data_IF_544158232932
#
_entry.id   IF_544158232932
#
_cell.length_a   1.000
_cell.length_b   1.000
_cell.length_c   1.000
_cell.angle_alpha   90.00
_cell.angle_beta   90.00
_cell.angle_gamma   90.00
#
_symmetry.space_group_name_H-M   'P 1'
#
loop_
_entity.id
_entity.type
_entity.pdbx_description
1 polymer ?
#
# COMPACT_ATOMS: atom_id res chain seq x y z
N UNK A 1 -2.35 -29.80 10.76
CA UNK A 1 -1.43 -28.28 10.93
C UNK A 1 -0.46 -27.52 10.03
N UNK A 2 -0.04 -27.97 9.03
CA UNK A 2 0.19 -27.71 7.61
C UNK A 2 -0.96 -26.41 6.27
N UNK A 3 -1.84 -26.87 6.96
CA UNK A 3 -2.72 -25.74 5.76
C UNK A 3 -2.52 -24.34 6.51
N UNK A 4 -2.21 -23.69 7.62
CA UNK A 4 -2.18 -22.45 7.81
C UNK A 4 -1.29 -21.87 6.78
N UNK A 5 -1.14 -20.65 6.92
CA UNK A 5 -0.18 -19.56 6.18
C UNK A 5 -0.12 -18.41 6.83
N UNK A 6 0.62 -17.40 7.06
CA UNK A 6 1.04 -16.33 7.71
C UNK A 6 0.75 -15.52 6.33
N UNK A 7 0.13 -14.27 6.42
CA UNK A 7 -0.33 -13.60 5.54
C UNK A 7 0.46 -12.28 5.96
N UNK A 8 1.70 -11.56 5.26
CA UNK A 8 2.16 -10.78 5.60
C UNK A 8 1.83 -9.38 4.42
N UNK A 9 1.30 -8.19 4.18
CA UNK A 9 1.59 -7.21 3.56
C UNK A 9 2.29 -6.56 3.86
N UNK A 10 2.91 -5.98 3.08
CA UNK A 10 4.57 -5.37 3.91
C UNK A 10 4.07 -3.26 2.89
N UNK A 11 3.32 -2.77 3.73
CA UNK A 11 3.14 -1.51 3.50
C UNK A 11 4.42 -0.83 3.88
N UNK A 12 4.41 0.35 3.04
CA UNK A 12 5.50 2.00 3.48
C UNK A 12 4.95 2.45 4.69
N UNK A 13 3.07 2.68 4.83
CA UNK A 13 2.90 3.17 5.97
C UNK A 13 2.17 2.13 7.06
N UNK A 14 1.45 0.80 6.71
CA UNK A 14 1.23 0.10 8.00
C UNK A 14 1.52 -1.31 7.08
N UNK A 15 1.83 -1.86 8.09
CA UNK A 15 2.18 -3.55 8.10
C UNK A 15 0.43 -3.89 8.59
N UNK A 16 0.31 -4.81 7.81
CA UNK A 16 -0.88 -5.71 7.62
C UNK A 16 -0.47 -7.37 7.80
N UNK A 17 -0.93 -8.01 8.73
CA UNK A 17 -0.55 -9.53 9.26
C UNK A 17 -1.41 -10.61 10.22
N UNK A 18 -1.98 -11.32 9.90
CA UNK A 18 -2.56 -12.37 9.66
C UNK A 18 -3.06 -13.86 9.37
N UNK A 19 -3.46 -15.43 9.87
CA UNK A 19 -3.76 -16.17 9.54
C UNK A 19 -5.06 -16.27 8.09
N UNK A 20 -4.40 -16.85 7.17
CA UNK A 20 -4.81 -17.07 5.98
C UNK A 20 -6.85 -17.88 6.24
N UNK A 21 -6.76 -18.32 7.48
CA UNK A 21 -7.94 -18.90 8.12
C UNK A 21 -9.16 -17.72 8.53
N UNK A 22 -8.62 -16.21 8.84
CA UNK A 22 -9.66 -15.18 9.15
C UNK A 22 -9.95 -14.37 7.76
N UNK A 23 -10.85 -13.52 7.89
CA UNK A 23 -11.15 -12.79 6.90
C UNK A 23 -10.84 -11.30 6.89
N UNK A 24 -9.84 -10.80 8.08
CA UNK A 24 -9.19 -10.21 8.12
C UNK A 24 -8.18 -9.92 8.76
N UNK A 25 -7.30 -8.83 8.71
CA UNK A 25 -5.99 -8.83 9.32
C UNK A 25 -6.14 -9.44 10.70
N UNK A 26 -4.52 -9.85 11.17
CA UNK A 26 -5.66 -10.27 12.44
C UNK A 26 -4.73 -8.96 13.44
N UNK A 27 -3.48 -8.43 12.80
CA UNK A 27 -2.92 -6.99 13.14
C UNK A 27 -2.64 -6.09 12.36
N UNK A 28 -2.99 -4.89 12.19
CA UNK A 28 -2.24 -3.25 11.05
C UNK A 28 -1.65 -2.58 12.16
N UNK A 29 -0.41 -2.05 11.97
CA UNK A 29 0.29 -1.19 13.21
C UNK A 29 1.04 -0.64 11.63
N UNK A 30 1.40 1.04 12.32
CA UNK A 30 2.63 1.83 11.60
C UNK A 30 3.73 0.91 11.48
N UNK A 31 4.45 1.10 10.17
CA UNK A 31 5.69 0.60 9.46
C UNK A 31 6.82 1.85 10.17
N UNK A 32 6.93 1.48 11.34
CA UNK A 32 8.11 2.43 12.03
C UNK A 32 8.73 1.85 13.36
N UNK A 33 9.81 1.81 13.03
CA UNK A 33 10.96 1.65 14.53
C UNK A 33 11.53 2.19 14.94
N UNK A 34 11.33 2.53 16.23
CA UNK A 34 11.84 3.62 17.26
C UNK A 34 12.86 3.03 18.12
N UNK A 35 14.34 3.62 18.17
CA UNK A 35 15.51 3.41 18.74
C UNK A 35 15.85 4.35 19.91
N UNK A 36 15.69 4.05 21.06
CA UNK A 36 16.28 5.18 22.25
C UNK A 36 17.55 6.01 21.88
N UNK A 37 17.23 7.67 22.24
CA UNK A 37 18.33 8.63 21.26
C UNK A 37 20.05 8.28 22.40
N UNK A 38 19.53 7.48 23.33
CA UNK A 38 20.97 7.32 24.44
C UNK A 38 21.41 6.16 24.04
N UNK A 39 22.45 5.73 23.36
CA UNK A 39 23.12 4.55 22.52
C UNK A 39 23.28 3.52 23.96
N UNK A 40 22.89 3.60 25.54
CA UNK A 40 22.87 2.42 26.60
C UNK A 40 21.66 1.70 25.98
N UNK A 41 20.41 2.46 25.88
CA UNK A 41 19.11 1.44 25.41
C UNK A 41 19.07 0.56 24.76
N UNK A 42 19.35 -0.43 24.86
CA UNK A 42 19.06 -1.09 23.47
C UNK A 42 17.70 -1.70 22.31
N UNK A 43 16.58 -1.51 23.67
CA UNK A 43 15.59 -1.40 23.43
C UNK A 43 14.54 -0.91 22.31
N UNK A 44 14.09 -1.71 21.14
CA UNK A 44 13.55 -1.28 20.21
C UNK A 44 11.86 -1.08 20.10
N UNK A 45 11.42 -0.56 19.51
CA UNK A 45 9.84 -0.03 20.06
C UNK A 45 9.36 -0.31 18.42
N UNK A 46 8.46 -0.81 18.24
CA UNK A 46 7.66 -1.21 16.70
C UNK A 46 6.01 -0.79 16.79
N UNK A 47 5.95 -0.32 15.70
CA UNK A 47 4.41 0.24 15.21
C UNK A 47 3.91 1.53 16.26
N UNK A 48 2.60 1.25 16.92
CA UNK A 48 2.20 2.38 17.98
C UNK A 48 3.08 2.45 19.04
N UNK A 49 3.94 1.09 19.55
CA UNK A 49 4.38 1.93 20.91
C UNK A 49 5.67 2.61 20.38
N UNK A 50 6.27 2.53 19.21
CA UNK A 50 7.46 3.50 18.44
C UNK A 50 6.85 4.68 18.32
N UNK A 51 5.76 5.33 18.13
CA UNK A 51 4.70 6.58 17.80
C UNK A 51 4.51 7.24 19.28
N UNK A 52 3.90 6.04 20.69
CA UNK A 52 3.69 6.35 21.53
C UNK A 52 5.06 7.12 22.56
N UNK A 53 5.84 6.55 22.19
CA UNK A 53 7.25 6.99 22.92
C UNK A 53 7.96 7.52 22.11
N UNK A 54 7.97 8.44 20.89
CA UNK A 54 8.57 9.62 20.22
C UNK A 54 9.51 10.25 20.70
N UNK A 55 8.64 11.06 22.12
CA UNK A 55 9.75 11.95 22.49
C UNK A 55 11.25 11.78 22.89
N UNK A 56 11.19 10.23 23.21
CA UNK A 56 12.33 9.60 23.90
C UNK A 56 13.37 8.92 22.46
N UNK A 57 12.26 8.67 21.52
CA UNK A 57 13.13 8.10 20.58
C UNK A 57 13.41 8.53 19.23
N UNK A 58 14.34 7.82 18.43
CA UNK A 58 14.68 7.98 17.02
C UNK A 58 13.60 7.61 16.30
N UNK A 59 12.78 7.74 15.74
CA UNK A 59 11.98 6.76 14.28
C UNK A 59 12.09 7.01 13.23
N UNK A 60 12.46 5.32 12.98
CA UNK A 60 12.80 5.15 11.29
C UNK A 60 11.67 4.23 10.41
N UNK A 61 12.00 4.64 9.78
CA UNK A 61 11.06 4.11 8.49
C UNK A 61 11.82 2.81 7.99
N UNK A 62 11.48 1.28 8.27
CA UNK A 62 12.18 0.00 7.25
C UNK A 62 11.74 -0.17 6.29
N UNK A 63 10.82 0.33 5.75
CA UNK A 63 9.96 0.42 4.41
C UNK A 63 10.03 2.08 3.82
N UNK A 64 10.53 1.82 3.16
CA UNK A 64 10.32 3.99 2.21
C UNK A 64 9.65 3.49 0.49
N UNK A 65 8.61 4.33 0.45
CA UNK A 65 8.55 4.13 -0.80
C UNK A 65 8.24 2.47 -1.74
N UNK A 66 7.70 1.69 -0.35
CA UNK A 66 7.61 0.16 -1.16
C UNK A 66 8.56 -0.71 -0.96
N UNK A 67 10.12 -0.03 -0.92
CA UNK A 67 11.58 -0.85 -0.47
C UNK A 67 11.57 -1.01 0.69
N UNK A 68 12.20 -1.89 1.15
CA UNK A 68 13.17 -2.15 2.27
C UNK A 68 14.30 -1.57 2.27
N UNK A 69 14.17 0.13 2.77
CA UNK A 69 15.69 0.83 3.22
C UNK A 69 16.11 0.51 4.34
N UNK A 70 15.96 -0.31 5.10
CA UNK A 70 16.74 -1.21 6.31
C UNK A 70 16.43 -2.23 6.84
N UNK A 71 17.28 -3.34 6.34
CA UNK A 71 17.15 -4.87 6.52
C UNK A 71 17.06 -5.27 8.05
N UNK A 72 17.61 -4.76 8.80
CA UNK A 72 17.80 -4.98 10.51
C UNK A 72 16.81 -4.47 10.82
N UNK A 73 16.19 -2.98 10.19
CA UNK A 73 14.63 -2.74 10.90
C UNK A 73 13.21 -3.73 10.41
N UNK A 74 13.82 -3.92 9.40
CA UNK A 74 12.47 -4.90 8.11
C UNK A 74 12.71 -6.14 9.13
N UNK A 75 13.56 -6.78 9.70
CA UNK A 75 13.60 -8.04 10.42
C UNK A 75 13.17 -7.82 11.99
N UNK A 76 13.65 -6.68 12.70
CA UNK A 76 13.02 -6.34 13.32
C UNK A 76 11.20 -6.15 13.65
N UNK A 77 11.05 -5.77 12.41
CA UNK A 77 9.53 -5.67 12.37
C UNK A 77 8.77 -6.57 12.24
N UNK A 78 9.55 -7.72 11.19
CA UNK A 78 8.74 -8.95 10.96
C UNK A 78 9.18 -9.91 12.18
N UNK A 79 9.86 -9.83 13.12
CA UNK A 79 10.16 -10.33 15.11
C UNK A 79 9.17 -9.81 15.64
N UNK A 80 8.52 -8.94 15.27
CA UNK A 80 7.27 -8.23 16.25
C UNK A 80 6.10 -8.70 15.44
N UNK A 81 6.08 -8.69 14.12
CA UNK A 81 4.39 -8.92 13.41
C UNK A 81 4.83 -10.24 14.07
N UNK A 82 5.31 -11.70 13.52
CA UNK A 82 5.25 -13.09 14.18
C UNK A 82 5.22 -13.28 15.48
N UNK A 83 5.61 -12.28 16.28
CA UNK A 83 5.28 -12.41 17.37
C UNK A 83 3.97 -11.97 17.68
N UNK A 84 3.23 -11.32 17.16
CA UNK A 84 2.02 -10.86 17.62
C UNK A 84 0.76 -12.12 16.72
N UNK A 85 1.10 -12.66 15.45
CA UNK A 85 0.19 -12.90 14.97
C UNK A 85 0.66 -14.63 15.49
N UNK A 86 1.76 -15.81 16.08
CA UNK A 86 2.21 -16.56 16.07
C UNK A 86 3.09 -16.82 16.91
N UNK A 87 2.60 -16.48 18.28
CA UNK A 87 3.66 -16.32 19.52
C UNK A 87 4.43 -18.07 19.36
N UNK A 88 3.81 -18.87 19.22
CA UNK A 88 4.17 -20.31 18.99
C UNK A 88 5.17 -20.99 18.02
N UNK A 89 5.33 -20.03 16.89
CA UNK A 89 5.85 -20.23 15.81
C UNK A 89 5.78 -21.64 15.24
N UNK A 90 4.15 -22.09 15.10
CA UNK A 90 3.49 -23.12 14.78
C UNK A 90 3.25 -22.92 13.58
N UNK A 91 3.36 -22.01 12.61
CA UNK A 91 3.03 -22.07 11.36
C UNK A 91 4.27 -21.79 10.72
N UNK A 92 4.14 -22.72 9.55
CA UNK A 92 5.57 -23.18 8.70
C UNK A 92 5.26 -22.49 7.41
N UNK A 93 4.37 -22.10 7.09
CA UNK A 93 4.15 -21.39 5.74
C UNK A 93 3.96 -19.46 5.95
N UNK A 94 5.11 -19.06 4.85
CA UNK A 94 4.38 -17.64 4.84
C UNK A 94 4.27 -17.06 3.70
N UNK A 95 3.13 -16.37 3.36
CA UNK A 95 3.42 -15.29 1.91
C UNK A 95 3.47 -13.86 2.40
N UNK A 96 4.44 -13.29 1.62
CA UNK A 96 4.75 -11.84 1.72
C UNK A 96 4.51 -11.09 0.37
N UNK A 97 4.04 -9.64 0.70
CA UNK A 97 3.55 -9.13 -0.40
C UNK A 97 4.63 -8.42 -0.64
N UNK A 98 4.79 -7.66 -2.14
CA UNK A 98 6.12 -7.21 -2.24
C UNK A 98 5.88 -5.69 -3.63
N UNK A 99 6.47 -5.24 -3.69
CA UNK A 99 5.68 -3.64 -4.77
C UNK A 99 6.28 -4.34 -6.01
N UNK A 100 5.46 -3.76 -7.21
CA UNK A 100 5.74 -4.19 -8.75
C UNK A 100 7.09 -3.54 -8.73
N UNK A 101 7.97 -4.74 -9.78
CA UNK A 101 9.20 -4.14 -10.25
C UNK A 101 10.24 -4.19 -9.00
N UNK A 102 9.71 -4.87 -8.68
CA UNK A 102 10.88 -5.15 -7.07
C UNK A 102 12.26 -5.89 -7.12
N UNK A 103 13.34 -5.63 -7.67
CA UNK A 103 15.03 -6.35 -7.47
C UNK A 103 14.71 -8.11 -7.52
N UNK A 104 15.26 -9.03 -7.73
CA UNK A 104 16.00 -9.51 -7.43
C UNK A 104 16.63 -10.25 -6.44
N UNK A 105 17.33 -9.15 -5.91
CA UNK A 105 18.06 -9.57 -4.85
C UNK A 105 17.36 -9.17 -3.85
N UNK A 106 16.72 -8.01 -4.24
CA UNK A 106 15.39 -7.65 -2.85
C UNK A 106 14.78 -9.06 -2.42
N UNK A 107 14.14 -9.28 -3.19
CA UNK A 107 13.28 -10.65 -3.09
C UNK A 107 14.30 -12.06 -2.53
N UNK A 108 15.04 -12.04 -3.32
CA UNK A 108 16.31 -13.14 -2.44
C UNK A 108 16.86 -12.96 -0.96
N UNK A 109 17.34 -11.92 -0.68
CA UNK A 109 17.30 -11.57 0.65
C UNK A 109 16.34 -11.43 1.52
N UNK A 110 14.79 -11.34 1.06
CA UNK A 110 13.72 -11.51 1.84
C UNK A 110 13.96 -12.91 2.34
N UNK A 111 13.67 -13.49 1.29
CA UNK A 111 13.38 -15.01 0.93
C UNK A 111 14.08 -15.77 2.20
N UNK A 112 15.93 -15.33 2.39
CA UNK A 112 17.10 -15.81 2.56
C UNK A 112 16.53 -15.50 4.46
N UNK A 113 15.92 -14.60 4.96
CA UNK A 113 15.46 -13.94 6.37
C UNK A 113 14.67 -14.82 6.39
N UNK A 114 13.62 -15.23 5.69
CA UNK A 114 12.68 -15.99 6.07
C UNK A 114 12.66 -17.40 6.18
N UNK A 115 13.39 -18.04 4.88
CA UNK A 115 13.84 -19.49 5.83
C UNK A 115 15.26 -19.70 6.26
N UNK A 116 16.34 -18.63 6.58
CA UNK A 116 17.69 -18.79 7.66
C UNK A 116 16.97 -18.19 9.16
N UNK A 117 16.20 -17.35 9.33
CA UNK A 117 15.84 -16.63 10.27
C UNK A 117 14.98 -16.83 11.33
N UNK A 118 13.97 -17.23 10.65
CA UNK A 118 12.70 -17.37 10.87
C UNK A 118 12.26 -18.40 10.89
N UNK A 119 12.80 -19.57 10.36
CA UNK A 119 12.73 -20.98 9.80
C UNK A 119 11.54 -21.29 9.11
N UNK A 120 10.83 -20.61 8.13
CA UNK A 120 9.92 -21.21 7.42
C UNK A 120 10.31 -22.36 6.51
N UNK A 121 9.23 -23.23 6.54
CA UNK A 121 9.33 -24.49 5.49
C UNK A 121 8.82 -23.83 3.93
N UNK A 122 7.87 -23.10 3.97
CA UNK A 122 7.18 -22.47 2.52
C UNK A 122 7.19 -21.45 2.61
N UNK A 123 7.86 -20.74 1.52
CA UNK A 123 7.53 -18.98 1.20
C UNK A 123 6.82 -19.41 0.11
N UNK A 124 6.12 -18.04 -0.34
CA UNK A 124 5.82 -17.16 -1.37
C UNK A 124 5.67 -15.44 -1.15
N UNK A 125 6.28 -15.53 -1.92
CA UNK A 125 6.55 -13.61 -2.59
C UNK A 125 5.66 -12.96 -4.04
N UNK A 126 4.76 -12.44 -3.25
CA UNK A 126 3.22 -11.68 -4.69
C UNK A 126 3.34 -10.49 -4.65
N UNK A 127 3.15 -10.03 -5.94
CA UNK A 127 2.80 -8.59 -6.19
C UNK A 127 1.69 -8.12 -5.43
N UNK A 128 1.73 -6.95 -4.83
CA UNK A 128 0.58 -6.73 -3.54
C UNK A 128 -0.83 -6.25 -4.68
N UNK A 129 -0.69 -5.75 -5.93
CA UNK A 129 -1.60 -5.52 -6.36
C UNK A 129 -2.09 -6.67 -7.85
N UNK A 130 -1.82 -7.77 -7.65
CA UNK A 130 -1.74 -9.01 -8.42
C UNK A 130 -3.13 -9.75 -7.34
N UNK A 131 -2.15 -9.38 -6.16
CA UNK A 131 -3.08 -10.03 -5.20
C UNK A 131 -4.70 -9.23 -4.81
N UNK A 132 -4.51 -7.65 -5.04
CA UNK A 132 -5.54 -7.06 -4.76
C UNK A 132 -6.58 -7.68 -5.95
N UNK A 133 -6.02 -8.19 -7.43
CA UNK A 133 -6.84 -8.22 -8.41
C UNK A 133 -8.02 -9.73 -8.15
N UNK A 134 -6.73 -10.52 -7.09
CA UNK A 134 -7.29 -11.47 -6.83
C UNK A 134 -8.53 -11.39 -5.79
N UNK A 135 -8.41 -10.48 -4.58
CA UNK A 135 -9.61 -10.24 -3.39
C UNK A 135 -10.68 -9.48 -4.67
N UNK A 136 -10.67 -8.82 -5.63
CA UNK A 136 -11.69 -8.51 -5.85
C UNK A 136 -12.68 -9.86 -7.28
N UNK A 137 -12.01 -10.74 -6.99
CA UNK A 137 -12.53 -11.92 -7.61
C UNK A 137 -12.14 -12.38 -8.86
N UNK A 138 -11.24 -11.35 -9.72
CA UNK A 138 -10.43 -11.22 -10.90
C UNK A 138 -9.56 -11.88 -11.14
N UNK A 139 -9.27 -12.10 -12.76
CA UNK A 139 -8.18 -12.68 -12.66
C UNK A 139 -7.61 -11.74 -13.68
N UNK A 140 -8.03 -10.79 -14.08
CA UNK A 140 -7.86 -9.18 -15.69
C UNK A 140 -8.28 -8.28 -14.96
N UNK A 141 -7.68 -7.11 -14.89
CA UNK A 141 -7.92 -5.68 -14.48
C UNK A 141 -7.05 -5.04 -14.39
N UNK A 142 -6.92 -3.57 -13.83
CA UNK A 142 -5.75 -2.99 -13.94
C UNK A 142 -6.16 -1.97 -12.60
N UNK A 143 -5.27 -2.42 -11.05
CA UNK A 143 -4.85 -1.87 -10.25
C UNK A 143 -4.67 -0.56 -10.34
N UNK A 144 -5.43 0.10 -9.71
CA UNK A 144 -4.50 1.86 -9.18
C UNK A 144 -4.76 1.43 -7.70
N UNK A 145 -3.67 1.42 -7.23
CA UNK A 145 -3.25 1.24 -5.72
C UNK A 145 -2.49 2.94 -5.26
N UNK A 146 -3.12 3.61 -4.38
CA UNK A 146 -2.83 4.45 -3.71
C UNK A 146 -2.09 3.94 -2.47
N UNK A 147 -1.35 4.38 -2.22
CA UNK A 147 -0.96 3.93 -0.65
C UNK A 147 -0.02 5.01 -0.12
N UNK A 148 0.47 5.27 0.81
CA UNK A 148 0.73 5.84 1.53
C UNK A 148 2.00 6.52 0.93
N UNK A 149 2.90 5.67 0.42
CA UNK A 149 4.13 6.40 -0.38
C UNK A 149 4.29 6.33 -2.06
N UNK A 150 3.94 5.68 -2.28
CA UNK A 150 3.65 5.82 -3.64
C UNK A 150 2.41 5.34 -3.80
N UNK A 151 1.78 5.57 -5.27
CA UNK A 151 0.73 5.41 -6.18
C UNK A 151 1.05 4.79 -7.65
N UNK A 152 0.49 3.74 -7.76
CA UNK A 152 0.84 2.64 -8.80
C UNK A 152 -0.27 2.49 -9.74
N UNK A 153 0.07 1.96 -10.79
CA UNK A 153 -1.16 1.53 -12.01
C UNK A 153 -0.16 0.11 -12.61
N UNK A 154 -1.65 -0.88 -12.08
CA UNK A 154 -0.71 -2.40 -12.23
C UNK A 154 -1.91 -3.35 -12.86
N UNK A 155 -1.44 -2.93 -14.46
CA UNK A 155 -2.08 -4.14 -15.28
C UNK A 155 -1.72 -5.24 -15.33
N UNK A 156 -2.78 -6.41 -15.75
CA UNK A 156 -2.86 -8.05 -14.87
C UNK A 156 -3.87 -8.48 -16.19
N UNK A 157 -3.16 -9.33 -16.77
CA UNK A 157 -3.79 -10.58 -17.81
C UNK A 157 -3.80 -11.93 -16.97
N UNK A 158 -5.05 -12.94 -17.12
CA UNK A 158 -5.32 -14.01 -16.84
C UNK A 158 -4.09 -14.32 -15.65
N UNK A 159 -4.20 -13.65 -14.49
CA UNK A 159 -2.88 -13.36 -13.56
C UNK A 159 -1.48 -12.98 -13.73
N UNK A 160 -1.41 -12.73 -14.44
CA UNK A 160 -0.10 -11.95 -15.44
C UNK A 160 0.37 -11.08 -14.82
N UNK A 161 0.81 -10.13 -14.62
CA UNK A 161 0.93 -9.00 -14.80
C UNK A 161 1.87 -8.21 -15.94
N UNK A 162 1.44 -7.26 -16.45
CA UNK A 162 2.56 -6.88 -17.63
C UNK A 162 3.49 -5.72 -17.35
N UNK A 163 4.76 -6.25 -16.72
CA UNK A 163 5.21 -5.92 -16.59
C UNK A 163 5.65 -3.85 -17.10
N UNK A 164 5.80 -3.63 -18.30
CA UNK A 164 6.41 -3.17 -19.05
C UNK A 164 5.39 -1.70 -19.32
N UNK A 165 4.21 -1.99 -18.96
CA UNK A 165 2.69 -1.03 -18.73
C UNK A 165 2.50 -0.48 -17.22
N UNK A 166 3.54 -1.08 -16.21
CA UNK A 166 2.91 -0.33 -15.37
C UNK A 166 3.71 1.29 -15.29
N UNK A 167 2.80 1.49 -14.89
CA UNK A 167 3.35 3.01 -14.20
C UNK A 167 3.36 3.53 -12.16
N UNK A 168 4.39 3.81 -12.20
CA UNK A 168 4.56 4.03 -10.96
C UNK A 168 4.81 5.88 -10.63
N UNK A 169 4.53 6.29 -9.57
CA UNK A 169 4.67 7.54 -8.53
C UNK A 169 5.34 7.57 -7.33
N UNK A 170 5.77 7.94 -6.92
CA UNK A 170 6.16 8.36 -5.42
C UNK A 170 5.64 9.47 -4.81
N UNK A 171 4.79 9.52 -4.94
CA UNK A 171 3.61 10.52 -4.69
C UNK A 171 1.64 9.64 -4.23
N UNK A 172 2.20 9.63 -3.00
CA UNK A 172 1.04 9.11 -1.70
C UNK A 172 0.31 9.69 -0.68
N UNK A 173 0.26 9.08 0.23
CA UNK A 173 -0.67 9.54 1.41
C UNK A 173 0.30 10.30 2.19
N UNK A 174 1.72 9.70 1.99
CA UNK A 174 2.32 10.83 3.16
C UNK A 174 2.49 12.39 2.43
N UNK A 175 2.86 12.42 0.88
CA UNK A 175 2.62 13.62 0.65
C UNK A 175 1.47 14.62 0.99
N UNK A 176 -0.02 14.04 0.46
CA UNK A 176 -0.55 14.51 1.07
C UNK A 176 -1.16 14.65 2.52
N UNK A 177 -0.49 14.27 3.61
CA UNK A 177 -0.16 14.40 4.81
C UNK A 177 0.59 15.72 5.09
N UNK A 178 1.78 15.60 4.56
CA UNK A 178 2.56 16.93 4.59
C UNK A 178 2.42 18.50 3.96
N UNK A 179 1.36 17.99 2.90
CA UNK A 179 0.14 19.31 1.89
C UNK A 179 -0.19 19.62 3.29
N UNK A 180 -1.12 18.62 3.94
CA UNK A 180 -1.81 18.97 5.18
C UNK A 180 -1.52 19.76 6.04
N UNK A 181 -0.63 19.45 6.60
CA UNK A 181 0.37 20.29 7.42
C UNK A 181 0.84 21.59 6.85
N UNK A 182 1.49 21.60 5.55
CA UNK A 182 1.84 22.69 4.96
C UNK A 182 0.42 23.98 5.13
N UNK A 183 -0.51 23.58 4.59
CA UNK A 183 -1.51 24.15 4.54
C UNK A 183 -2.56 24.85 5.84
N UNK A 184 -2.06 23.94 7.61
CA UNK A 184 -2.46 24.17 8.58
C UNK A 184 -1.47 25.04 9.16
N UNK A 185 -0.24 24.94 8.52
CA UNK A 185 0.49 25.90 9.00
C UNK A 185 0.34 27.13 8.68
N UNK A 186 0.06 27.76 7.55
CA UNK A 186 -0.20 28.58 6.32
C UNK A 186 -1.40 29.40 6.94
N UNK A 187 -1.96 28.47 8.07
CA UNK A 187 -3.32 29.23 8.19
C UNK A 187 -3.16 29.86 9.87
N UNK A 188 -1.78 29.68 10.24
CA UNK A 188 -1.87 30.18 11.68
C UNK A 188 -1.21 29.10 12.49
N UNK A 189 -1.01 27.93 12.58
CA UNK A 189 -1.07 26.76 13.51
C UNK A 189 0.02 26.23 13.80
N UNK A 190 1.15 26.05 14.75
CA UNK A 190 2.04 25.84 15.06
C UNK A 190 2.51 24.14 14.85
N UNK A 191 1.78 23.14 13.70
CA UNK A 191 2.14 21.86 13.89
C UNK A 191 3.48 21.13 13.42
N UNK A 192 4.61 21.11 14.75
CA UNK A 192 5.82 20.97 14.14
C UNK A 192 6.89 19.98 15.06
N UNK A 193 5.52 18.90 15.38
CA UNK A 193 6.32 17.82 16.15
C UNK A 193 5.48 16.48 15.01
N UNK A 194 6.11 15.49 15.60
CA UNK A 194 5.85 14.46 14.64
C UNK A 194 4.55 13.72 15.33
N UNK A 195 4.38 13.78 16.51
CA UNK A 195 2.92 13.81 17.27
C UNK A 195 1.95 14.47 16.19
N UNK A 196 2.12 15.46 16.44
CA UNK A 196 1.63 16.63 15.69
C UNK A 196 0.98 16.04 14.04
N UNK A 197 1.80 15.53 13.44
CA UNK A 197 1.97 14.84 12.23
C UNK A 197 0.75 14.27 12.14
N UNK A 198 1.21 12.69 13.21
CA UNK A 198 0.08 11.75 13.36
C UNK A 198 -1.18 12.63 13.28
N UNK A 199 -1.44 13.64 14.15
CA UNK A 199 -2.83 14.45 14.13
C UNK A 199 -3.07 14.81 13.06
N UNK A 200 -2.32 15.26 11.76
CA UNK A 200 -2.58 15.83 10.79
C UNK A 200 -3.29 14.55 9.49
N UNK A 201 -2.13 13.68 9.38
CA UNK A 201 -2.61 12.31 9.19
C UNK A 201 -3.90 11.81 9.79
N UNK A 202 -4.60 11.60 10.76
CA UNK A 202 -5.92 11.46 11.32
C UNK A 202 -6.72 12.24 10.59
N UNK A 203 -6.43 13.61 10.62
CA UNK A 203 -7.28 15.00 9.58
C UNK A 203 -7.89 14.41 8.29
N UNK A 204 -6.43 14.25 8.04
CA UNK A 204 -6.80 14.39 6.61
C UNK A 204 -7.29 12.35 6.00
N UNK A 205 -7.39 11.69 7.40
CA UNK A 205 -8.53 10.72 6.43
C UNK A 205 -9.31 10.42 7.09
N UNK A 206 -10.18 10.90 8.05
CA UNK A 206 -11.40 11.73 8.80
C UNK A 206 -12.13 12.67 8.05
N UNK A 207 -11.65 13.74 7.86
CA UNK A 207 -11.69 15.18 7.16
C UNK A 207 -11.89 15.41 6.16
N UNK A 208 -11.17 14.64 5.18
CA UNK A 208 -10.90 14.74 3.61
C UNK A 208 -11.49 14.50 2.91
N UNK A 209 -12.03 15.19 1.71
CA UNK A 209 -12.86 14.43 0.95
C UNK A 209 -12.32 15.49 -0.50
N UNK A 210 -13.36 13.93 -1.91
CA UNK A 210 -12.69 14.59 -3.03
C UNK A 210 -13.81 15.59 -3.75
N UNK A 211 -13.50 16.67 -3.97
CA UNK A 211 -14.53 17.61 -4.40
C UNK A 211 -14.93 17.00 -5.98
N UNK A 212 -16.29 16.84 -6.00
CA UNK A 212 -17.00 16.30 -7.65
C UNK A 212 -16.91 17.78 -8.05
N UNK A 213 -17.20 19.47 -7.45
CA UNK A 213 -16.99 20.93 -8.63
C UNK A 213 -15.52 21.46 -7.61
N UNK A 214 -14.17 21.38 -7.65
CA UNK A 214 -13.66 22.57 -7.20
C UNK A 214 -13.92 23.78 -6.86
N UNK A 215 -14.20 23.87 -8.52
CA UNK A 215 -15.12 25.48 -8.37
C UNK A 215 -16.04 26.09 -7.71
N UNK A 216 -16.86 25.23 -7.64
CA UNK A 216 -17.91 25.39 -7.14
C UNK A 216 -17.45 25.41 -5.15
N UNK A 217 -17.02 24.41 -4.59
CA UNK A 217 -16.59 23.86 -3.50
C UNK A 217 -15.66 24.51 -3.22
N UNK A 218 -14.85 25.68 -3.56
CA UNK A 218 -14.18 26.57 -3.27
C UNK A 218 -14.68 28.30 -2.92
N UNK A 219 -16.13 28.20 -3.48
CA UNK A 219 -16.68 29.23 -2.93
C UNK A 219 -18.06 28.88 -1.97
N UNK A 220 -18.14 28.08 -1.44
CA UNK A 220 -18.61 27.53 0.19
C UNK A 220 -17.91 28.12 1.00
N UNK A 221 -18.77 28.58 2.16
CA UNK A 221 -18.56 29.14 3.15
C UNK A 221 -19.08 28.25 4.84
N UNK A 222 -19.54 26.91 4.09
CA UNK A 222 -20.37 26.05 4.94
C UNK A 222 -19.28 24.34 5.26
N UNK A 223 -18.41 24.53 4.97
CA UNK A 223 -17.03 23.47 4.97
C UNK A 223 -15.99 23.74 6.06
N UNK A 224 -16.45 24.84 7.00
CA UNK A 224 -15.50 24.41 8.34
C UNK A 224 -15.84 23.48 9.15
N UNK A 225 -14.71 22.83 9.71
CA UNK A 225 -14.72 21.76 10.84
C UNK A 225 -13.39 21.58 11.92
N UNK A 226 -14.25 21.91 12.95
CA UNK A 226 -13.23 22.14 14.09
C UNK A 226 -12.55 20.13 14.76
N UNK A 227 -10.97 20.21 15.03
CA UNK A 227 -10.27 18.89 15.25
C UNK A 227 -9.94 19.06 16.34
N UNK A 228 -10.56 18.49 17.43
CA UNK A 228 -10.42 18.64 18.85
C UNK A 228 -8.45 17.53 19.17
N UNK A 229 -7.54 17.72 19.44
CA UNK A 229 -6.62 17.45 19.86
C UNK A 229 -6.54 16.42 20.79
N UNK A 230 -6.33 15.24 20.75
CA UNK A 230 -6.15 13.85 21.60
C UNK A 230 -5.91 14.10 23.02
N UNK A 231 -6.45 13.71 24.34
CA UNK A 231 -5.85 13.46 25.51
C UNK A 231 -5.36 14.90 26.39
N UNK A 232 -6.17 15.81 25.50
CA UNK A 232 -5.66 17.07 26.11
C UNK A 232 -4.66 18.03 25.65
N UNK A 233 -3.99 17.39 23.85
CA UNK A 233 -3.02 17.97 24.37
C UNK A 233 -3.07 19.53 23.41
N UNK A 234 -2.05 20.12 23.38
CA UNK A 234 -1.91 21.77 23.05
C UNK A 234 -1.06 21.92 22.03
N UNK A 235 -1.26 22.71 21.11
CA UNK A 235 -0.10 23.28 20.14
C UNK A 235 0.66 23.91 20.72
N UNK A 236 2.08 24.37 20.57
CA UNK A 236 2.91 25.65 20.75
C UNK A 236 2.81 26.85 21.00
N UNK A 237 1.41 26.93 20.05
CA UNK A 237 0.42 28.65 20.07
C UNK A 237 -0.43 28.30 21.25
N UNK A 238 -0.96 27.12 21.91
CA UNK A 238 -1.57 27.20 23.23
C UNK A 238 -3.29 26.75 22.22
N UNK A 239 -3.14 26.12 21.31
CA UNK A 239 -4.48 25.87 20.55
C UNK A 239 -4.79 24.34 21.18
N UNK A 240 -5.46 23.85 21.54
CA UNK A 240 -6.42 22.55 21.75
C UNK A 240 -7.12 21.92 20.51
N UNK A 241 -7.22 22.99 19.62
CA UNK A 241 -7.93 22.52 18.06
C UNK A 241 -7.74 23.25 17.19
N UNK A 242 -7.71 22.43 16.01
CA UNK A 242 -7.61 23.24 14.54
C UNK A 242 -8.62 23.01 13.90
N UNK A 243 -8.76 24.28 12.96
CA UNK A 243 -10.11 24.96 12.55
C UNK A 243 -9.64 24.96 10.89
N UNK A 244 -9.91 23.87 10.29
CA UNK A 244 -9.68 23.37 8.21
C UNK A 244 -10.98 23.72 7.54
N UNK A 245 -11.33 24.08 6.92
CA UNK A 245 -12.23 24.70 5.63
C UNK A 245 -11.54 23.83 4.69
N UNK A 246 -11.15 24.58 3.42
CA UNK A 246 -11.17 24.69 2.22
C UNK A 246 -9.65 23.33 2.20
N UNK A 247 -8.60 23.80 2.71
CA UNK A 247 -8.07 22.30 3.10
C UNK A 247 -8.48 20.89 2.86
N UNK A 248 -9.98 20.60 2.94
CA UNK A 248 -10.08 19.27 3.09
C UNK A 248 -10.33 18.73 2.17
N UNK A 249 -10.74 19.59 0.31
CA UNK A 249 -10.82 19.29 -0.71
C UNK A 249 -9.30 19.28 -1.09
N UNK A 250 -8.82 20.34 -0.49
CA UNK A 250 -7.33 20.71 -1.43
C UNK A 250 -6.07 19.71 -1.59
N UNK A 251 -6.26 19.22 -0.47
CA UNK A 251 -5.57 17.88 -0.32
C UNK A 251 -5.96 16.45 -0.67
N UNK A 252 -7.36 16.00 -1.11
CA UNK A 252 -7.32 15.12 -2.05
C UNK A 252 -7.04 15.49 -3.59
N UNK A 253 -7.33 17.09 -4.08
CA UNK A 253 -7.01 17.67 -5.55
C UNK A 253 -5.68 17.44 -5.50
N UNK A 254 -4.59 16.73 -5.11
CA UNK A 254 -3.32 17.05 -5.68
C UNK A 254 -3.43 15.55 -5.95
N UNK A 255 -3.99 14.73 -5.93
CA UNK A 255 -4.08 13.19 -6.83
C UNK A 255 -4.15 13.63 -8.45
N UNK A 256 -5.57 14.77 -7.93
CA UNK A 256 -5.82 14.85 -9.83
C UNK A 256 -5.02 16.55 -10.24
N UNK A 257 -3.99 16.88 -9.59
CA UNK A 257 -3.36 17.82 -10.29
C UNK A 257 -1.89 18.24 -9.06
N UNK A 258 -1.28 17.31 -8.95
CA UNK A 258 0.14 17.95 -7.96
C UNK A 258 0.54 19.00 -8.23
N UNK A 259 0.51 19.65 -8.76
CA UNK A 259 1.32 21.19 -8.82
C UNK A 259 0.97 21.36 -8.19
N UNK A 260 -0.60 21.66 -7.67
CA UNK A 260 -0.95 22.55 -6.29
C UNK A 260 0.13 22.25 -5.14
N UNK A 261 0.59 21.14 -4.70
CA UNK A 261 1.19 20.79 -3.59
C UNK A 261 2.81 20.74 -4.11
N UNK A 262 2.96 21.39 -5.17
CA UNK A 262 4.51 21.67 -5.47
C UNK A 262 5.43 20.00 -6.25
N UNK A 263 4.71 19.45 -6.75
CA UNK A 263 4.87 17.89 -7.22
C UNK A 263 5.29 18.11 -8.14
N UNK A 264 6.26 17.54 -8.93
CA UNK A 264 6.32 17.68 -10.60
C UNK A 264 6.15 15.92 -10.63
N UNK A 265 5.10 15.15 -10.62
CA UNK A 265 4.31 14.03 -10.70
C UNK A 265 3.12 13.89 -11.58
N UNK A 266 2.76 12.40 -12.30
CA UNK A 266 1.62 13.07 -12.94
C UNK A 266 0.30 12.49 -11.94
N UNK A 267 -0.70 12.75 -12.49
CA UNK A 267 -1.83 12.52 -11.72
C UNK A 267 -2.65 11.09 -11.49
N UNK A 268 -3.31 11.26 -10.93
CA UNK A 268 -3.85 9.73 -11.01
C UNK A 268 -4.39 9.17 -11.86
N UNK A 269 -5.16 9.92 -13.18
CA UNK A 269 -5.92 9.94 -14.19
C UNK A 269 -4.71 10.02 -15.29
N UNK A 270 -3.65 10.44 -15.73
CA UNK A 270 -3.24 10.19 -16.09
C UNK A 270 -1.60 8.65 -15.96
N UNK A 271 -1.40 8.86 -14.85
CA UNK A 271 -0.73 7.68 -14.43
C UNK A 271 -2.19 5.71 -15.17
N UNK A 272 -3.08 5.58 -15.09
CA UNK A 272 -3.96 4.85 -15.35
C UNK A 272 -4.31 5.31 -17.09
N UNK A 273 -4.25 6.20 -17.81
CA UNK A 273 -4.24 5.97 -18.83
C UNK A 273 -3.14 5.88 -19.79
N UNK A 274 -1.95 6.44 -18.58
CA UNK A 274 -0.64 5.79 -19.70
C UNK A 274 -0.34 4.84 -19.28
N UNK A 275 -0.97 4.18 -18.60
CA UNK A 275 -1.00 2.90 -17.73
C UNK A 275 -1.43 1.59 -19.34
N UNK A 276 -3.13 1.64 -19.65
CA UNK A 276 -3.41 1.46 -20.20
C UNK A 276 -3.20 1.76 -22.15
N UNK A 277 -2.34 2.69 -22.28
CA UNK A 277 -1.99 2.83 -23.80
C UNK A 277 -0.59 2.38 -24.25
N UNK A 278 -0.02 1.69 -22.99
CA UNK A 278 1.41 1.22 -22.61
C UNK A 278 0.77 -0.22 -23.16
N UNK A 279 0.12 -0.83 -22.67
CA UNK A 279 -0.89 -2.45 -22.92
C UNK A 279 -1.21 -2.06 -24.42
N UNK A 280 -1.31 -4.03 -24.38
CA UNK A 280 -1.52 -4.75 -26.30
C UNK A 280 -3.03 -3.79 -26.09
N UNK A 281 -3.29 -3.85 -27.73
CA UNK A 281 -4.52 -3.06 -27.93
C UNK A 281 -5.72 -4.08 -27.47
N UNK A 282 -5.89 -5.39 -27.94
CA UNK A 282 -7.03 -5.82 -27.53
C UNK A 282 -7.39 -6.20 -25.99
N UNK A 283 -6.17 -5.98 -25.04
CA UNK A 283 -6.65 -5.68 -23.94
C UNK A 283 -7.08 -4.49 -23.24
N UNK A 284 -6.83 -3.42 -23.86
CA UNK A 284 -7.36 -1.69 -23.55
C UNK A 284 -8.42 -1.82 -22.67
N UNK A 285 -9.60 -2.54 -23.99
CA UNK A 285 -10.40 -2.29 -23.23
C UNK A 285 -11.50 -2.92 -22.56
N UNK A 286 -10.76 -4.49 -21.77
CA UNK A 286 -11.04 -5.02 -20.83
C UNK A 286 -10.55 -4.50 -19.42
N UNK A 287 -9.28 -3.98 -19.29
CA UNK A 287 -8.69 -3.31 -18.92
C UNK A 287 -9.55 -1.99 -18.18
N UNK A 288 -9.73 -1.04 -19.15
CA UNK A 288 -11.14 -0.02 -18.71
C UNK A 288 -12.33 -0.46 -18.19
N UNK A 289 -12.93 -1.44 -18.52
CA UNK A 289 -14.02 -1.91 -17.73
C UNK A 289 -13.59 -2.07 -16.47
N UNK A 290 -12.15 -3.08 -15.91
CA UNK A 290 -12.19 -3.43 -15.02
C UNK A 290 -11.11 -2.57 -13.96
N UNK A 291 -11.37 -1.38 -13.97
CA UNK A 291 -10.25 -0.41 -13.06
C UNK A 291 -10.41 -0.78 -11.48
N UNK A 292 -9.70 -1.66 -10.80
CA UNK A 292 -9.55 -2.24 -9.53
C UNK A 292 -9.22 -1.13 -8.47
N UNK A 293 -9.81 -0.20 -7.68
CA UNK A 293 -9.44 0.79 -6.65
C UNK A 293 -8.53 -0.28 -5.43
N UNK A 294 -7.05 0.23 -4.65
CA UNK A 294 -6.84 0.19 -3.52
C UNK A 294 -5.97 0.69 -3.16
N UNK A 295 -5.45 0.30 -2.08
CA UNK A 295 -4.71 1.36 -1.02
C UNK A 295 -5.41 1.94 0.08
N UNK A 296 -4.86 2.68 1.23
CA UNK A 296 -5.37 3.26 1.84
C UNK A 296 -5.68 4.66 1.83
N UNK A 297 -4.67 5.53 0.93
CA UNK A 297 -5.43 6.89 0.50
C UNK A 297 -6.24 6.87 -0.64
N UNK A 298 -6.95 5.56 -1.08
CA UNK A 298 -8.06 5.73 -2.28
C UNK A 298 -9.37 5.84 -1.57
N UNK A 299 -9.27 5.55 0.65
CA UNK A 299 -10.49 5.52 1.07
C UNK A 299 -11.32 7.25 0.75
N UNK A 300 -10.74 8.22 0.22
CA UNK A 300 -11.06 9.74 0.64
C UNK A 300 -12.69 9.47 0.24
N UNK A 301 -13.90 9.99 0.54
CA UNK A 301 -14.93 9.86 -0.02
C UNK A 301 -15.35 10.96 -0.99
N UNK A 302 -15.85 10.47 -2.33
CA UNK A 302 -16.38 10.80 -3.13
C UNK A 302 -14.80 10.63 -4.51
N UNK A 303 -14.26 9.65 -3.77
CA UNK A 303 -12.99 9.78 -4.79
C UNK A 303 -13.20 8.96 -6.00
N UNK A 304 -13.91 7.71 -5.66
CA UNK A 304 -14.45 6.35 -7.11
C UNK A 304 -15.50 7.11 -7.94
N UNK A 305 -16.16 8.42 -7.56
CA UNK A 305 -17.32 8.95 -8.44
C UNK A 305 -16.67 10.09 -9.18
N UNK A 306 -15.60 11.03 -8.55
CA UNK A 306 -14.90 11.85 -9.07
C UNK A 306 -13.80 11.05 -10.32
N UNK A 307 -12.95 9.60 -9.92
CA UNK A 307 -12.02 8.97 -10.63
C UNK A 307 -12.65 8.95 -11.90
N UNK A 308 -13.73 8.25 -11.88
CA UNK A 308 -14.20 7.74 -12.53
C UNK A 308 -15.02 8.55 -14.03
N UNK A 309 -15.13 9.49 -12.86
CA UNK A 309 -15.65 10.77 -14.26
C UNK A 309 -14.37 11.61 -14.62
N UNK A 310 -13.17 11.71 -14.27
CA UNK A 310 -11.81 12.46 -15.29
C UNK A 310 -10.92 11.33 -16.00
N UNK A 311 -11.60 10.15 -16.00
CA UNK A 311 -11.04 8.85 -16.67
C UNK A 311 -11.94 8.98 -17.84
N UNK A 312 -13.13 8.88 -17.75
CA UNK A 312 -14.20 8.57 -18.64
C UNK A 312 -14.03 10.44 -19.84
N UNK A 313 -13.77 11.56 -19.00
CA UNK A 313 -13.86 12.80 -19.98
C UNK A 313 -12.06 12.73 -20.39
N UNK A 314 -11.12 12.02 -19.99
CA UNK A 314 -9.83 11.75 -20.79
C UNK A 314 -9.92 10.38 -21.85
N UNK A 315 -11.21 9.63 -21.80
CA UNK A 315 -11.07 8.23 -22.88
C UNK A 315 -11.39 9.00 -24.02
N UNK A 316 -10.82 7.81 -25.45
CA UNK A 316 -11.22 8.12 -26.43
C UNK A 316 -12.95 7.96 -26.45
N UNK A 317 -13.39 8.57 -27.39
CA UNK A 317 -14.77 8.61 -27.44
C UNK A 317 -15.84 6.90 -27.65
N UNK A 318 -14.89 6.33 -28.34
CA UNK A 318 -14.79 4.54 -28.36
C UNK A 318 -15.02 3.79 -26.99
N UNK A 319 -14.30 4.21 -26.10
CA UNK A 319 -14.08 3.70 -24.64
C UNK A 319 -14.61 4.06 -23.92
N UNK A 320 -15.31 5.75 -24.10
CA UNK A 320 -16.01 5.82 -22.60
C UNK A 320 -17.15 5.34 -21.99
N UNK A 321 -18.00 4.79 -22.76
CA UNK A 321 -18.89 3.81 -21.84
C UNK A 321 -18.45 2.46 -21.19
N UNK A 322 -17.07 1.83 -21.73
CA UNK A 322 -16.27 1.15 -20.98
C UNK A 322 -15.87 1.22 -19.32
N UNK A 323 -15.40 2.56 -19.21
CA UNK A 323 -14.82 3.13 -18.27
C UNK A 323 -15.42 3.04 -17.00
N UNK A 324 -14.98 1.69 -16.13
CA UNK A 324 -15.51 1.49 -14.68
C UNK A 324 -14.43 1.59 -13.93
N UNK A 325 -14.73 2.38 -12.58
CA UNK A 325 -13.55 2.01 -11.85
C UNK A 325 -14.89 1.07 -10.42
N UNK A 326 -13.94 0.26 -9.93
CA UNK A 326 -14.57 -1.14 -8.69
C UNK A 326 -13.91 -0.69 -7.04
N UNK A 327 -14.61 -0.05 -6.54
CA UNK A 327 -13.98 -0.08 -5.49
C UNK A 327 -14.94 -0.90 -4.26
N UNK A 328 -13.88 -1.23 -3.48
CA UNK A 328 -14.77 -2.21 -2.14
C UNK A 328 -14.32 -1.86 -1.00
N UNK A 329 -15.13 -2.31 0.19
CA UNK A 329 -14.90 -1.27 1.58
C UNK A 329 -13.69 -1.60 1.46
N UNK A 330 -13.42 -2.95 1.76
CA UNK A 330 -11.71 -3.46 2.15
C UNK A 330 -10.76 -3.10 1.55
N UNK A 331 -10.97 -1.89 0.68
CA UNK A 331 -9.46 -1.37 -0.52
C UNK A 331 -8.22 -1.32 0.28
N UNK A 332 -8.22 -0.57 1.64
CA UNK A 332 -7.15 -0.35 2.51
C UNK A 332 -6.36 -1.65 2.65
N UNK A 333 -7.13 -2.89 2.58
CA UNK A 333 -6.20 -3.93 3.25
C UNK A 333 -6.48 -5.17 2.14
N UNK A 334 -6.93 -4.95 0.72
CA UNK A 334 -7.16 -5.66 -0.34
C UNK A 334 -6.01 -6.50 -0.74
N UNK A 335 -4.91 -6.14 -0.30
CA UNK A 335 -3.90 -6.91 -1.12
C UNK A 335 -3.47 -8.12 -0.58
N UNK A 336 -3.83 -7.90 1.40
CA UNK A 336 -3.89 -9.32 2.46
C UNK A 336 -5.25 -9.90 2.28
N UNK A 337 -6.18 -9.07 1.78
CA UNK A 337 -7.44 -10.42 1.42
C UNK A 337 -6.95 -11.02 0.20
N UNK A 338 -6.50 -10.41 -0.66
CA UNK A 338 -5.90 -11.17 -1.84
C UNK A 338 -4.93 -12.57 -1.33
N UNK A 339 -3.93 -11.73 -0.80
CA UNK A 339 -2.93 -12.68 -0.61
C UNK A 339 -3.80 -14.13 0.42
N UNK A 340 -4.42 -13.63 1.40
CA UNK A 340 -5.49 -14.38 2.35
C UNK A 340 -6.09 -15.36 1.36
N UNK A 341 -6.74 -14.95 0.27
CA UNK A 341 -7.66 -16.03 -0.74
C UNK A 341 -6.55 -17.17 -1.39
N UNK A 342 -5.47 -16.66 -1.89
CA UNK A 342 -4.20 -16.82 -2.78
C UNK A 342 -3.47 -18.35 -1.61
N UNK A 343 -3.51 -18.17 -0.85
CA UNK A 343 -3.23 -18.81 -0.05
C UNK A 343 -3.83 -20.27 0.87
N UNK A 344 -5.10 -19.95 0.45
CA UNK A 344 -5.76 -21.25 0.91
C UNK A 344 -5.63 -22.43 0.04
N UNK A 345 -5.39 -23.28 0.92
CA UNK A 345 -4.93 -25.07 0.96
C UNK A 345 -5.40 -25.72 -0.82
N UNK A 346 -6.67 -25.63 -0.97
CA UNK A 346 -7.53 -25.62 -1.67
C UNK A 346 -6.82 -25.16 -2.92
N UNK A 347 -6.43 -23.83 -3.21
CA UNK A 347 -5.55 -23.61 -4.53
C UNK A 347 -4.11 -23.62 -4.61
N UNK A 348 -3.47 -24.46 -3.68
CA UNK A 348 -2.01 -24.51 -3.18
C UNK A 348 -1.84 -25.70 -4.29
N UNK A 349 -2.65 -26.59 -4.88
CA UNK A 349 -1.95 -27.23 -5.84
C UNK A 349 -2.37 -27.07 -7.51
N UNK A 350 -2.67 -25.78 -7.40
CA UNK A 350 -2.88 -25.19 -8.93
C UNK A 350 -1.89 -24.24 -9.05
N UNK A 351 -1.43 -23.90 -7.75
CA UNK A 351 0.13 -23.14 -7.64
C UNK A 351 1.35 -23.40 -7.22
N UNK A 352 1.03 -24.84 -7.80
CA UNK A 352 2.64 -25.92 -7.67
C UNK A 352 4.15 -24.72 -8.82
N UNK A 353 4.89 -24.69 -8.23
CA UNK A 353 5.88 -23.54 -8.77
C UNK A 353 6.25 -21.98 -7.94
N UNK A 354 4.96 -22.04 -7.94
CA UNK A 354 4.65 -20.54 -7.02
C UNK A 354 4.83 -20.17 -5.51
N UNK A 355 5.38 -21.55 -5.15
CA UNK A 355 5.64 -21.46 -3.26
C UNK A 355 7.13 -21.68 -3.75
N UNK A 356 7.83 -21.29 -2.39
CA UNK A 356 9.47 -22.39 -2.37
C UNK A 356 9.65 -22.78 -1.34
N UNK A 357 9.77 -24.10 -1.36
CA UNK A 357 9.86 -25.31 -0.23
C UNK A 357 11.32 -24.72 0.34
N UNK A 358 11.55 -24.84 1.62
CA UNK A 358 12.75 -24.97 2.29
C UNK A 358 14.09 -26.34 1.61
N UNK A 359 13.29 -27.15 1.53
CA UNK A 359 13.95 -28.21 0.27
C UNK A 359 14.68 -27.43 -0.72
N UNK A 360 14.03 -27.14 -1.65
CA UNK A 360 14.13 -26.68 -3.19
C UNK A 360 15.13 -25.30 -2.54
N UNK A 361 15.09 -24.63 -2.01
CA UNK A 361 16.15 -23.82 -1.26
C UNK A 361 17.39 -24.41 -0.82
N UNK A 362 17.63 -25.27 0.10
CA UNK A 362 18.53 -25.71 0.57
C UNK A 362 19.39 -26.58 -0.82
N UNK A 363 18.29 -27.13 -1.99
CA UNK A 363 19.25 -27.60 -2.72
C UNK A 363 19.63 -26.83 -4.26
N UNK A 364 19.13 -25.82 -4.02
CA UNK A 364 19.14 -24.60 -5.43
C UNK A 364 20.02 -23.47 -5.07
N UNK A 365 19.71 -22.68 -3.40
CA UNK A 365 20.38 -22.21 -3.04
C UNK A 365 19.67 -20.71 -3.41
N UNK A 366 20.20 -19.65 -3.33
CA UNK A 366 19.02 -18.04 -3.41
C UNK A 366 18.33 -17.95 -4.65
N UNK A 367 19.43 -18.70 -5.94
CA UNK A 367 18.76 -19.04 -7.27
C UNK A 367 17.87 -19.23 -7.71
N UNK A 368 16.85 -19.89 -6.40
CA UNK A 368 15.48 -20.58 -6.57
C UNK A 368 14.57 -19.37 -7.02
N UNK A 369 15.01 -18.21 -6.26
CA UNK A 369 14.38 -17.59 -6.78
C UNK A 369 13.92 -16.36 -7.86
N UNK A 370 14.95 -16.58 -8.59
CA UNK A 370 15.47 -16.49 -9.92
C UNK A 370 14.07 -17.19 -10.64
N UNK A 371 14.53 -18.66 -10.70
CA UNK A 371 14.03 -19.82 -11.64
C UNK A 371 12.87 -19.40 -11.24
N UNK A 372 11.78 -19.35 -10.24
CA UNK A 372 10.62 -19.14 -9.90
C UNK A 372 9.92 -17.74 -10.65
N UNK A 373 10.85 -16.90 -10.72
CA UNK A 373 10.02 -15.70 -11.61
C UNK A 373 10.19 -16.22 -12.64
N UNK A 374 11.60 -16.58 -13.27
CA UNK A 374 11.63 -16.58 -14.89
C UNK A 374 10.27 -17.98 -15.48
N UNK A 375 10.02 -18.83 -14.48
CA UNK A 375 8.90 -19.70 -15.30
C UNK A 375 7.51 -18.95 -15.04
N UNK A 376 7.29 -18.00 -14.61
CA UNK A 376 6.19 -17.03 -14.69
C UNK A 376 6.00 -16.63 -15.68
N UNK A 377 7.17 -16.62 -16.51
CA UNK A 377 7.39 -15.77 -17.63
C UNK A 377 7.37 -16.98 -18.93
N UNK A 378 7.85 -18.02 -18.98
CA UNK A 378 7.94 -19.14 -20.19
C UNK A 378 6.78 -19.63 -20.43
N UNK A 379 5.44 -19.89 -19.64
CA UNK A 379 4.41 -20.55 -20.00
C UNK A 379 3.34 -19.82 -21.00
N UNK A 380 3.69 -18.60 -21.54
CA UNK A 380 3.37 -18.10 -23.19
C UNK A 380 4.07 -18.66 -24.20
N UNK A 381 4.95 -19.03 -24.43
CA UNK A 381 5.83 -19.50 -25.22
C UNK A 381 5.59 -20.75 -25.85
N UNK A 382 4.89 -21.76 -25.44
CA UNK A 382 4.97 -23.09 -25.35
C UNK A 382 3.35 -23.82 -26.39
N UNK A 383 2.38 -22.91 -26.58
CA UNK A 383 0.73 -23.09 -26.93
C UNK A 383 0.28 -22.49 -28.44
N UNK A 384 1.43 -22.31 -29.27
CA UNK A 384 0.55 -21.94 -30.40
C UNK A 384 0.47 -23.10 -31.72
#
# INVERSE_FOLDING_TARGET
MDQQTIVIDNGSGYIKAGLNIYDEPSIVFPTVVGKHRSSEVKQMYVGDEAIFHESELSIYHPIDHGHISNWDLAQTTWEYTLGCVDQKRNVKNVLLTEPPLCSTSHRTKMGELFFEHFDFDNINISVSGLMSIYAAGLTTGLVLDIGEGVTQCIPVFDGYIEKNSIIRSDFGGEELSMFLQKLICDIGYSVTTRKHFEYVKTMKETLCFCSLNPPKDQMREDLSVTYTLPDGDMLRDGYDTIEISHERFYVPEALFNPLICHRDSLSIVDIVWKSILLCPIENRKTLTSYIVLSGGSSLFPNLVERLEREIKNNAPENARSAVKVHAYENRAIMAWCGARIFSQPELRSAQEGLWISKEEYEEIGSNIFLIKVCRRKGERSGKG
#
